data_IF_547119586217
#
_entry.id   IF_547119586217
#
_cell.length_a   1.000
_cell.length_b   1.000
_cell.length_c   1.000
_cell.angle_alpha   90.00
_cell.angle_beta   90.00
_cell.angle_gamma   90.00
#
_symmetry.space_group_name_H-M   'P 1'
#
loop_
_entity.id
_entity.type
_entity.pdbx_description
1 polymer ?
#
# COMPACT_ATOMS: atom_id res chain seq x y z
N UNK A 1 7.09 -88.71 -53.64
CA UNK A 1 8.15 -88.02 -52.92
C UNK A 1 7.48 -86.50 -52.43
N UNK A 2 7.89 -86.64 -51.15
CA UNK A 2 7.70 -85.93 -50.09
C UNK A 2 8.98 -85.23 -49.60
N UNK A 3 8.96 -83.64 -50.17
CA UNK A 3 9.52 -82.82 -49.20
C UNK A 3 8.69 -82.03 -48.18
N UNK A 4 9.42 -82.79 -47.13
CA UNK A 4 9.59 -81.41 -45.49
C UNK A 4 10.09 -80.77 -45.59
N UNK A 5 9.52 -79.50 -45.44
CA UNK A 5 9.80 -78.55 -45.11
C UNK A 5 10.51 -77.93 -43.29
N UNK A 6 11.46 -78.53 -42.69
CA UNK A 6 11.67 -78.09 -41.75
C UNK A 6 11.77 -75.97 -41.64
N UNK A 7 9.99 -75.57 -40.66
CA UNK A 7 10.34 -74.04 -40.27
C UNK A 7 11.30 -74.20 -38.65
N UNK A 8 12.74 -73.26 -38.91
CA UNK A 8 13.32 -72.89 -37.82
C UNK A 8 12.70 -71.69 -37.28
N UNK A 9 11.65 -72.08 -36.06
CA UNK A 9 11.44 -70.70 -35.45
C UNK A 9 12.73 -70.17 -35.01
N UNK A 10 13.15 -68.29 -35.03
CA UNK A 10 14.22 -68.17 -34.48
C UNK A 10 13.41 -67.11 -33.27
N UNK A 11 13.45 -67.91 -32.14
CA UNK A 11 13.09 -66.84 -30.66
C UNK A 11 14.18 -65.92 -30.54
N UNK A 12 13.59 -64.70 -30.56
CA UNK A 12 14.23 -63.55 -30.67
C UNK A 12 13.92 -63.24 -29.18
N UNK A 13 14.75 -63.71 -28.10
CA UNK A 13 14.57 -63.38 -26.76
C UNK A 13 15.11 -62.00 -26.49
N UNK A 14 13.67 -61.13 -26.07
CA UNK A 14 13.64 -59.96 -25.30
C UNK A 14 14.64 -59.97 -24.03
N UNK A 15 15.92 -59.69 -23.99
CA UNK A 15 16.46 -59.68 -22.94
C UNK A 15 15.94 -58.28 -22.18
N UNK A 16 15.01 -59.03 -20.79
CA UNK A 16 14.32 -58.32 -20.14
C UNK A 16 15.52 -57.43 -19.14
N UNK A 17 15.94 -56.41 -19.37
CA UNK A 17 17.04 -55.44 -18.59
C UNK A 17 16.24 -55.85 -17.10
N UNK A 18 17.32 -56.34 -16.24
CA UNK A 18 17.06 -56.90 -14.85
C UNK A 18 17.14 -56.32 -14.08
N UNK A 19 15.93 -55.50 -13.75
CA UNK A 19 16.06 -54.44 -12.67
C UNK A 19 16.11 -54.75 -11.31
N UNK A 20 17.18 -54.30 -10.33
CA UNK A 20 17.51 -54.13 -9.06
C UNK A 20 16.95 -53.23 -8.22
N UNK A 21 16.84 -53.35 -6.54
CA UNK A 21 16.69 -52.50 -5.84
C UNK A 21 17.34 -51.28 -6.13
N UNK A 22 17.32 -49.80 -5.92
CA UNK A 22 17.96 -49.06 -5.39
C UNK A 22 18.16 -48.51 -4.42
N UNK A 23 19.12 -48.85 -3.59
CA UNK A 23 19.82 -49.70 -2.38
C UNK A 23 20.22 -47.91 -1.43
N UNK A 24 20.53 -46.70 -2.19
CA UNK A 24 20.80 -45.79 -2.11
C UNK A 24 20.86 -44.32 -2.90
N UNK A 25 19.96 -43.77 -2.89
CA UNK A 25 20.08 -42.15 -3.67
C UNK A 25 20.36 -40.98 -3.30
N UNK A 26 21.69 -40.02 -3.92
CA UNK A 26 22.49 -39.38 -3.48
C UNK A 26 22.20 -38.09 -4.45
N UNK A 27 21.87 -36.66 -3.79
CA UNK A 27 21.65 -35.62 -4.70
C UNK A 27 22.74 -34.32 -4.55
N UNK A 28 23.64 -34.25 -5.34
CA UNK A 28 24.83 -33.35 -5.27
C UNK A 28 24.13 -31.94 -6.42
N UNK A 29 25.23 -31.07 -5.60
CA UNK A 29 25.24 -29.48 -6.58
C UNK A 29 23.69 -28.94 -5.75
N UNK A 30 22.91 -29.24 -5.37
CA UNK A 30 21.74 -28.53 -4.54
C UNK A 30 22.03 -27.84 -4.13
N UNK A 31 21.46 -26.59 -3.95
CA UNK A 31 22.06 -25.18 -3.32
C UNK A 31 20.76 -24.58 -1.86
N UNK A 32 20.04 -24.45 -2.59
CA UNK A 32 18.81 -23.78 -2.17
C UNK A 32 17.68 -25.04 -1.53
N UNK A 33 17.70 -25.77 -2.82
CA UNK A 33 16.90 -27.00 -2.98
C UNK A 33 16.52 -28.12 -2.21
N UNK A 34 15.82 -28.52 -1.28
CA UNK A 34 16.27 -29.84 0.32
C UNK A 34 16.55 -30.73 -1.01
N UNK A 35 17.56 -32.05 -1.05
CA UNK A 35 17.61 -32.88 -1.34
C UNK A 35 16.74 -34.08 -1.19
N UNK A 36 15.60 -34.04 0.05
CA UNK A 36 14.31 -34.49 0.17
C UNK A 36 12.97 -34.54 -0.58
N UNK A 37 13.26 -32.93 -1.00
CA UNK A 37 12.24 -32.73 -2.48
C UNK A 37 12.73 -33.16 -3.81
N UNK A 38 14.09 -32.89 -3.75
CA UNK A 38 14.59 -33.44 -5.47
C UNK A 38 14.02 -34.73 -5.48
N UNK A 39 14.51 -35.86 -4.50
CA UNK A 39 14.46 -37.06 -4.69
C UNK A 39 12.52 -37.48 -4.42
N UNK A 40 11.92 -36.44 -4.23
CA UNK A 40 9.98 -36.89 -4.08
C UNK A 40 9.73 -36.59 -5.29
N UNK A 41 10.45 -35.55 -6.47
CA UNK A 41 10.26 -35.03 -7.58
C UNK A 41 10.68 -35.78 -8.35
N UNK A 42 12.28 -36.57 -8.49
CA UNK A 42 12.29 -37.77 -9.43
C UNK A 42 11.30 -38.88 -9.54
N UNK A 43 10.27 -39.38 -8.60
CA UNK A 43 8.94 -40.34 -8.06
C UNK A 43 10.78 -41.75 -8.03
N UNK A 44 11.77 -41.34 -7.84
CA UNK A 44 12.16 -42.43 -7.44
C UNK A 44 12.25 -43.00 -6.04
N UNK A 45 11.94 -44.03 -5.65
CA UNK A 45 11.80 -44.73 -4.26
C UNK A 45 12.47 -45.69 -4.16
N UNK A 46 13.22 -45.84 -2.90
CA UNK A 46 14.43 -46.89 -2.11
C UNK A 46 13.05 -48.19 -1.62
N UNK A 47 14.49 -49.04 -2.47
CA UNK A 47 14.20 -50.35 -2.06
C UNK A 47 13.10 -51.15 -3.49
N UNK A 48 12.73 -49.47 -4.24
CA UNK A 48 11.81 -50.70 -5.13
C UNK A 48 12.64 -50.96 -6.74
N UNK A 49 12.81 -51.32 -7.68
CA UNK A 49 13.76 -52.07 -8.74
C UNK A 49 13.64 -51.09 -9.82
N UNK A 50 14.77 -51.05 -9.98
CA UNK A 50 15.43 -49.75 -11.06
C UNK A 50 16.22 -50.20 -12.17
N UNK A 51 15.78 -49.55 -13.27
CA UNK A 51 17.18 -49.78 -14.57
C UNK A 51 17.33 -48.49 -14.91
N UNK A 52 17.64 -48.33 -16.24
CA UNK A 52 18.28 -47.08 -16.85
C UNK A 52 17.26 -46.67 -17.21
N UNK A 53 15.97 -47.41 -17.69
CA UNK A 53 15.10 -46.28 -18.31
C UNK A 53 14.65 -45.32 -17.09
N UNK A 54 13.89 -46.04 -15.82
CA UNK A 54 13.77 -45.17 -14.61
C UNK A 54 14.87 -44.07 -14.30
N UNK A 55 15.84 -44.45 -13.96
CA UNK A 55 16.83 -43.24 -14.06
C UNK A 55 16.42 -42.44 -15.34
N UNK A 56 16.48 -42.77 -16.49
CA UNK A 56 16.34 -41.57 -17.62
C UNK A 56 15.23 -40.88 -17.50
N UNK A 57 13.79 -41.95 -17.05
CA UNK A 57 12.46 -41.17 -16.07
C UNK A 57 12.41 -40.24 -15.76
N UNK A 58 13.01 -40.25 -14.19
CA UNK A 58 13.63 -39.40 -13.57
C UNK A 58 14.33 -37.89 -13.77
N UNK A 59 15.72 -37.98 -14.29
CA UNK A 59 16.18 -37.08 -14.96
C UNK A 59 15.12 -36.50 -16.00
N UNK A 60 14.87 -37.07 -17.33
CA UNK A 60 13.90 -36.02 -17.81
C UNK A 60 12.52 -35.07 -17.05
N UNK A 61 11.65 -35.81 -16.06
CA UNK A 61 10.70 -35.80 -15.06
C UNK A 61 11.37 -34.41 -14.54
N UNK A 62 12.94 -34.69 -13.61
CA UNK A 62 13.71 -33.20 -13.27
C UNK A 62 13.67 -32.17 -13.94
N UNK A 63 13.98 -32.20 -15.39
CA UNK A 63 14.35 -31.07 -15.80
C UNK A 63 13.23 -30.34 -16.46
N UNK A 64 12.53 -31.35 -16.92
CA UNK A 64 10.66 -30.94 -17.11
C UNK A 64 10.12 -29.89 -16.31
N UNK A 65 10.73 -29.50 -14.66
CA UNK A 65 10.18 -28.88 -13.82
C UNK A 65 10.31 -27.91 -13.81
N UNK A 66 11.83 -27.60 -15.07
CA UNK A 66 12.50 -25.98 -15.15
C UNK A 66 12.96 -25.31 -14.35
N UNK A 67 13.17 -26.05 -13.06
CA UNK A 67 13.88 -25.36 -11.53
C UNK A 67 15.29 -25.87 -11.82
N UNK A 68 15.85 -26.58 -12.77
CA UNK A 68 17.17 -26.82 -12.58
C UNK A 68 17.49 -26.49 -14.52
N UNK A 69 18.69 -26.02 -14.30
CA UNK A 69 19.43 -26.13 -15.48
C UNK A 69 20.11 -27.26 -16.38
N UNK A 70 20.48 -28.05 -15.65
CA UNK A 70 21.42 -29.30 -16.10
C UNK A 70 20.85 -30.10 -14.64
N UNK A 71 20.24 -31.88 -14.91
CA UNK A 71 20.34 -33.03 -14.30
C UNK A 71 21.11 -33.98 -14.78
N UNK A 72 21.99 -34.57 -14.29
CA UNK A 72 22.64 -35.72 -14.51
C UNK A 72 22.83 -36.70 -13.87
N UNK A 73 23.17 -38.17 -13.84
CA UNK A 73 22.79 -39.40 -13.05
C UNK A 73 23.76 -39.97 -13.29
N UNK A 74 24.87 -40.95 -12.16
CA UNK A 74 25.31 -41.74 -11.95
C UNK A 74 25.18 -43.35 -11.21
N UNK A 75 24.74 -44.20 -11.93
CA UNK A 75 24.87 -45.55 -10.93
C UNK A 75 25.66 -46.03 -11.11
N UNK A 76 25.71 -47.37 -9.81
CA UNK A 76 26.81 -48.49 -9.83
C UNK A 76 25.74 -49.58 -8.59
N UNK A 77 26.58 -50.52 -8.93
CA UNK A 77 26.34 -51.69 -8.26
C UNK A 77 26.92 -51.40 -6.79
N UNK A 78 25.55 -51.40 -5.89
CA UNK A 78 26.07 -51.65 -4.39
C UNK A 78 27.16 -52.36 -3.85
N UNK A 79 27.80 -52.06 -2.64
CA UNK A 79 28.74 -53.09 -2.19
C UNK A 79 28.39 -54.59 -1.85
N UNK A 80 27.12 -54.89 -1.67
CA UNK A 80 26.87 -56.05 -1.56
C UNK A 80 25.99 -56.56 -2.63
N UNK A 81 26.48 -56.10 -4.06
CA UNK A 81 26.04 -56.57 -5.65
C UNK A 81 23.95 -56.72 -5.61
N UNK A 82 23.97 -56.67 -4.60
CA UNK A 82 22.17 -56.80 -4.45
C UNK A 82 21.31 -55.43 -5.10
N UNK A 83 22.07 -54.27 -5.40
CA UNK A 83 21.09 -53.30 -6.03
C UNK A 83 22.07 -52.20 -6.29
N UNK A 84 21.28 -50.90 -6.49
CA UNK A 84 22.08 -49.67 -7.08
C UNK A 84 22.28 -48.72 -6.26
N UNK A 85 23.30 -47.95 -6.27
CA UNK A 85 23.58 -46.78 -5.24
C UNK A 85 23.70 -45.55 -6.78
N UNK A 86 22.53 -44.79 -6.35
CA UNK A 86 22.75 -43.52 -7.32
C UNK A 86 23.34 -42.11 -6.73
N UNK A 87 23.77 -41.82 -7.79
CA UNK A 87 23.82 -40.16 -7.46
C UNK A 87 23.46 -39.20 -8.93
N UNK A 88 22.59 -38.20 -8.06
CA UNK A 88 21.91 -37.18 -9.21
C UNK A 88 22.60 -36.26 -8.66
N UNK A 89 23.26 -35.69 -10.01
CA UNK A 89 24.17 -33.97 -9.53
C UNK A 89 23.24 -33.45 -10.64
N UNK A 90 22.58 -31.85 -10.04
CA UNK A 90 21.70 -30.71 -10.46
C UNK A 90 22.05 -29.79 -10.41
N UNK A 91 22.11 -28.71 -11.45
CA UNK A 91 22.58 -27.32 -11.02
C UNK A 91 21.05 -26.54 -11.41
N UNK A 92 20.80 -26.11 -10.09
CA UNK A 92 19.74 -25.24 -9.79
C UNK A 92 19.59 -23.79 -10.89
N UNK A 93 18.93 -23.34 -11.34
CA UNK A 93 18.26 -22.15 -11.79
C UNK A 93 19.04 -21.09 -10.97
N UNK A 94 19.37 -20.05 -11.71
CA UNK A 94 20.69 -19.06 -11.60
C UNK A 94 20.02 -18.43 -10.62
N UNK A 95 18.65 -17.72 -10.35
CA UNK A 95 18.02 -16.47 -9.12
C UNK A 95 16.78 -16.92 -8.96
N UNK A 96 16.56 -17.02 -7.91
CA UNK A 96 15.30 -17.28 -7.11
C UNK A 96 14.51 -15.96 -6.81
N UNK A 97 13.44 -15.24 -7.05
CA UNK A 97 12.71 -14.45 -7.08
C UNK A 97 11.44 -14.39 -6.00
N UNK A 98 11.00 -14.11 -5.20
CA UNK A 98 9.79 -13.51 -4.47
C UNK A 98 8.59 -13.49 -5.93
N UNK A 99 7.28 -14.12 -5.29
CA UNK A 99 6.33 -14.03 -6.35
C UNK A 99 4.71 -13.36 -5.72
N UNK A 100 4.48 -12.81 -6.87
CA UNK A 100 3.10 -11.60 -6.20
C UNK A 100 1.70 -11.81 -7.37
N UNK A 101 1.18 -11.70 -6.96
CA UNK A 101 -0.23 -11.68 -7.67
C UNK A 101 -0.86 -10.21 -7.98
N UNK A 102 -0.89 -9.52 -9.17
CA UNK A 102 -1.72 -8.56 -9.70
C UNK A 102 -2.84 -8.86 -10.49
N UNK A 103 -3.93 -8.14 -10.11
CA UNK A 103 -5.31 -7.74 -10.73
C UNK A 103 -5.97 -8.88 -10.65
N UNK A 104 -5.57 -9.87 -10.30
CA UNK A 104 -5.97 -11.76 -10.25
C UNK A 104 -7.43 -11.64 -9.27
N UNK A 105 -8.55 -12.17 -9.87
CA UNK A 105 -9.56 -12.78 -9.10
C UNK A 105 -9.10 -14.07 -8.51
N UNK A 106 -9.59 -14.21 -7.05
CA UNK A 106 -9.37 -15.13 -6.18
C UNK A 106 -8.91 -15.10 -4.62
N UNK A 107 -8.69 -15.54 -3.92
CA UNK A 107 -8.15 -15.23 -2.47
C UNK A 107 -6.61 -15.95 -2.93
N UNK A 108 -5.43 -14.47 -2.54
CA UNK A 108 -4.38 -14.66 -2.34
C UNK A 108 -3.82 -15.93 -1.80
N UNK A 109 -4.37 -16.57 -0.69
CA UNK A 109 -3.94 -17.79 -0.46
C UNK A 109 -4.08 -18.86 -1.32
N UNK A 110 -5.58 -18.72 -1.69
CA UNK A 110 -5.63 -19.97 -2.85
C UNK A 110 -4.40 -20.06 -3.46
N UNK A 111 -4.20 -18.74 -4.68
CA UNK A 111 -3.48 -19.05 -5.84
C UNK A 111 -2.25 -19.10 -5.23
N UNK A 112 -1.47 -19.04 -4.19
CA UNK A 112 -0.65 -19.51 -2.98
C UNK A 112 -0.44 -20.62 -3.47
N UNK A 113 -1.54 -21.47 -3.88
CA UNK A 113 -1.94 -22.99 -3.15
C UNK A 113 -1.48 -23.55 -4.51
N UNK A 114 -2.09 -23.22 -5.29
CA UNK A 114 -1.86 -23.58 -6.39
C UNK A 114 -0.80 -23.51 -7.31
N UNK A 115 -0.21 -22.44 -6.77
CA UNK A 115 1.84 -22.28 -7.41
C UNK A 115 2.45 -23.57 -6.49
N UNK A 116 1.91 -23.84 -5.34
CA UNK A 116 2.72 -24.90 -4.44
C UNK A 116 2.33 -26.40 -4.69
N UNK A 117 1.04 -26.46 -5.17
CA UNK A 117 0.63 -27.60 -5.72
C UNK A 117 1.25 -27.81 -7.24
N UNK A 118 1.30 -26.48 -7.74
CA UNK A 118 1.87 -26.97 -9.32
C UNK A 118 3.71 -27.85 -9.12
N UNK A 119 4.18 -26.79 -8.23
CA UNK A 119 5.35 -27.03 -7.79
C UNK A 119 5.90 -26.78 -6.72
N UNK A 120 5.82 -28.80 -5.93
CA UNK A 120 6.02 -28.51 -4.46
C UNK A 120 7.81 -28.68 -4.30
N UNK A 121 8.34 -28.47 -5.12
CA UNK A 121 10.06 -28.49 -4.61
C UNK A 121 10.32 -27.29 -4.24
N UNK A 122 9.56 -25.68 -4.76
CA UNK A 122 9.93 -23.91 -4.54
C UNK A 122 8.75 -23.65 -3.66
N UNK A 123 9.28 -23.12 -2.94
CA UNK A 123 8.45 -22.49 -1.29
C UNK A 123 8.24 -21.23 -1.64
N UNK A 124 8.25 -20.19 -1.14
CA UNK A 124 7.89 -18.55 -1.30
C UNK A 124 8.62 -17.73 -2.29
N UNK A 125 9.73 -18.34 -3.54
CA UNK A 125 10.89 -17.48 -4.19
C UNK A 125 10.40 -18.95 -5.61
N UNK A 126 10.65 -18.79 -6.55
CA UNK A 126 10.88 -19.05 -7.60
C UNK A 126 11.74 -18.74 -8.80
N UNK A 127 12.33 -19.35 -9.43
CA UNK A 127 12.87 -18.95 -10.40
C UNK A 127 12.42 -18.50 -11.94
N UNK A 128 12.58 -16.99 -12.64
CA UNK A 128 12.14 -16.38 -13.64
C UNK A 128 12.23 -17.06 -14.77
N UNK A 129 12.31 -18.76 -15.17
CA UNK A 129 12.27 -19.47 -16.57
C UNK A 129 10.90 -19.19 -16.79
N UNK A 130 10.95 -19.06 -18.71
CA UNK A 130 9.96 -18.93 -19.46
C UNK A 130 9.11 -20.17 -19.20
N UNK A 131 9.65 -21.27 -18.81
CA UNK A 131 8.73 -22.44 -19.13
C UNK A 131 7.84 -22.69 -17.92
N UNK A 132 9.08 -22.44 -16.48
CA UNK A 132 8.27 -22.50 -14.90
C UNK A 132 6.95 -21.72 -15.11
N UNK A 133 7.37 -20.49 -15.69
CA UNK A 133 6.10 -19.48 -15.34
C UNK A 133 4.68 -19.75 -16.31
N UNK A 134 5.17 -19.96 -17.10
CA UNK A 134 3.91 -20.50 -18.02
C UNK A 134 3.27 -21.63 -17.61
N UNK A 135 3.79 -22.70 -16.68
CA UNK A 135 3.00 -23.54 -15.95
C UNK A 135 2.57 -23.58 -15.11
N UNK A 136 3.56 -22.14 -14.18
CA UNK A 136 2.67 -22.10 -13.29
C UNK A 136 1.37 -21.16 -13.37
N UNK A 137 1.27 -20.44 -14.31
CA UNK A 137 0.70 -19.77 -14.73
C UNK A 137 -0.74 -20.20 -14.84
N UNK A 138 -0.54 -21.33 -15.68
CA UNK A 138 -1.98 -22.29 -15.31
C UNK A 138 -2.59 -22.75 -14.37
N UNK A 139 -1.68 -23.32 -13.64
CA UNK A 139 -2.27 -23.50 -12.50
C UNK A 139 -3.43 -22.52 -11.43
N UNK A 140 -2.55 -21.02 -11.37
CA UNK A 140 -3.25 -19.62 -11.25
C UNK A 140 -4.61 -19.35 -11.98
N UNK A 141 -4.56 -20.10 -13.75
CA UNK A 141 -5.58 -19.79 -14.33
C UNK A 141 -6.66 -20.54 -13.37
N UNK A 142 -6.72 -21.65 -12.61
CA UNK A 142 -7.63 -22.58 -12.45
C UNK A 142 -8.24 -21.84 -11.51
N UNK A 143 -7.88 -21.13 -10.20
CA UNK A 143 -8.04 -20.49 -9.18
C UNK A 143 -8.78 -19.00 -9.72
N UNK A 144 -7.58 -18.26 -10.53
CA UNK A 144 -8.58 -16.78 -10.91
C UNK A 144 -9.35 -17.08 -12.16
N UNK A 145 -9.82 -17.82 -12.69
CA UNK A 145 -10.84 -18.04 -13.69
C UNK A 145 -10.59 -17.32 -15.35
N UNK A 146 -9.89 -17.07 -15.40
CA UNK A 146 -9.34 -16.46 -16.41
C UNK A 146 -7.67 -16.68 -17.22
N UNK A 147 -7.23 -16.47 -18.14
CA UNK A 147 -5.97 -16.54 -18.66
C UNK A 147 -5.16 -15.64 -17.60
N UNK A 148 -3.77 -15.99 -17.47
CA UNK A 148 -2.60 -15.90 -16.90
C UNK A 148 -1.51 -15.70 -17.36
N UNK A 149 -0.63 -14.38 -17.29
CA UNK A 149 0.37 -15.05 -17.50
C UNK A 149 1.68 -14.64 -16.40
N UNK A 150 3.00 -15.06 -16.38
CA UNK A 150 3.77 -14.85 -15.34
C UNK A 150 5.05 -14.06 -15.83
N UNK A 151 5.74 -12.96 -15.21
CA UNK A 151 6.69 -12.46 -16.26
C UNK A 151 7.77 -11.91 -14.70
N UNK A 152 8.76 -11.78 -14.96
CA UNK A 152 9.62 -10.91 -14.15
C UNK A 152 9.56 -9.69 -14.32
N UNK A 153 9.71 -9.06 -12.80
CA UNK A 153 9.00 -7.27 -12.62
C UNK A 153 10.31 -6.97 -13.52
N UNK A 154 9.62 -5.82 -14.40
CA UNK A 154 11.15 -4.89 -15.08
C UNK A 154 11.84 -3.41 -13.70
N UNK A 155 11.42 -4.15 -12.85
CA UNK A 155 11.60 -2.68 -11.18
C UNK A 155 12.78 -3.57 -10.79
N UNK A 156 14.31 -3.13 -10.87
CA UNK A 156 15.37 -3.98 -10.42
C UNK A 156 15.51 -3.37 -9.25
N UNK A 157 14.56 -3.26 -8.55
CA UNK A 157 14.92 -2.42 -6.76
C UNK A 157 13.99 -3.05 -6.67
N UNK A 158 13.40 -4.01 -7.05
CA UNK A 158 12.08 -4.88 -6.23
C UNK A 158 11.64 -6.14 -7.47
N UNK A 159 12.77 -6.83 -8.24
CA UNK A 159 12.55 -7.71 -8.38
C UNK A 159 11.86 -9.00 -7.92
N UNK A 160 10.75 -9.13 -8.79
CA UNK A 160 9.68 -10.46 -8.24
C UNK A 160 8.98 -10.97 -9.75
N UNK A 161 8.78 -12.04 -9.59
CA UNK A 161 7.67 -12.52 -10.46
C UNK A 161 6.34 -12.26 -10.55
N UNK A 162 5.77 -11.51 -11.57
CA UNK A 162 4.19 -11.04 -11.35
C UNK A 162 3.81 -12.36 -11.81
N UNK A 163 2.39 -12.58 -11.86
CA UNK A 163 1.61 -13.39 -12.18
C UNK A 163 0.49 -12.50 -12.53
N UNK A 164 -0.50 -12.14 -13.65
CA UNK A 164 -1.35 -11.01 -13.97
C UNK A 164 -2.03 -11.42 -15.19
N UNK A 165 -3.85 -11.12 -15.25
CA UNK A 165 -4.67 -11.37 -16.25
C UNK A 165 -3.50 -10.87 -17.55
N UNK A 166 -3.67 -11.76 -18.73
CA UNK A 166 -3.08 -11.61 -20.38
C UNK A 166 -4.03 -10.71 -20.95
N UNK A 167 -5.41 -10.55 -20.14
CA UNK A 167 -6.15 -10.15 -21.21
C UNK A 167 -6.42 -8.71 -19.99
N UNK A 168 -6.00 -7.24 -20.06
CA UNK A 168 -6.04 -5.93 -19.38
C UNK A 168 -6.91 -6.02 -17.80
N UNK A 169 -5.91 -5.32 -17.65
CA UNK A 169 -6.05 -4.67 -16.04
C UNK A 169 -8.01 -4.43 -15.79
N UNK A 170 -8.03 -5.49 -15.00
CA UNK A 170 -9.46 -5.16 -14.63
C UNK A 170 -9.66 -3.73 -14.17
N UNK A 171 -10.65 -3.26 -14.15
CA UNK A 171 -11.30 -1.97 -12.80
C UNK A 171 -12.09 -2.40 -12.02
N UNK A 172 -11.76 -1.98 -11.25
CA UNK A 172 -12.49 -2.02 -9.72
C UNK A 172 -14.40 -1.60 -10.03
N UNK A 173 -15.49 -2.74 -10.15
CA UNK A 173 -16.42 -2.45 -10.25
C UNK A 173 -17.59 -2.12 -9.22
N UNK A 174 -17.06 -2.84 -8.13
CA UNK A 174 -17.79 -3.27 -6.69
C UNK A 174 -16.94 -2.98 -5.71
N UNK A 175 -17.30 -2.89 -4.78
CA UNK A 175 -16.68 -2.92 -3.39
C UNK A 175 -17.37 -3.43 -2.21
N UNK A 176 -17.08 -4.16 -1.29
CA UNK A 176 -17.97 -4.89 -0.82
C UNK A 176 -17.32 -4.63 0.96
N UNK A 177 -18.22 -4.77 2.17
CA UNK A 177 -17.36 -4.72 2.96
C UNK A 177 -17.93 -6.07 4.19
N UNK A 178 -16.96 -6.65 5.09
CA UNK A 178 -17.90 -8.14 5.92
C UNK A 178 -17.33 -7.87 7.18
N UNK A 179 -17.62 -8.37 8.22
CA UNK A 179 -17.21 -8.52 9.55
C UNK A 179 -17.14 -7.30 10.16
N UNK A 180 -17.67 -5.85 9.83
CA UNK A 180 -18.03 -4.40 10.43
C UNK A 180 -18.88 -4.60 10.89
N UNK A 181 -19.08 -4.37 12.18
CA UNK A 181 -20.45 -3.78 13.22
C UNK A 181 -20.30 -2.57 13.60
N UNK A 182 -19.06 -2.09 14.13
CA UNK A 182 -18.83 -0.34 14.46
C UNK A 182 -19.23 0.62 13.31
N UNK A 183 -19.22 0.30 12.09
CA UNK A 183 -19.60 1.25 11.22
C UNK A 183 -20.33 0.60 9.96
N UNK A 184 -21.12 1.10 9.31
CA UNK A 184 -21.81 0.38 8.95
C UNK A 184 -21.57 0.13 7.57
N UNK A 185 -21.70 -0.76 6.84
CA UNK A 185 -21.33 -0.95 5.27
C UNK A 185 -21.67 -0.41 4.31
N UNK A 186 -22.52 0.34 4.54
CA UNK A 186 -23.34 1.71 3.28
C UNK A 186 -22.30 2.70 3.83
N UNK A 187 -21.97 3.43 4.58
CA UNK A 187 -21.09 4.50 5.13
C UNK A 187 -19.33 3.89 4.65
N UNK A 188 -19.10 2.57 4.92
CA UNK A 188 -17.44 2.20 4.58
C UNK A 188 -17.48 1.75 2.84
N UNK A 189 -18.85 1.59 2.63
CA UNK A 189 -19.05 1.32 0.56
C UNK A 189 -18.55 2.80 0.60
N UNK A 190 -19.39 3.81 0.54
CA UNK A 190 -20.11 4.85 0.09
C UNK A 190 -18.05 5.56 -0.12
N UNK A 191 -17.66 5.80 1.41
CA UNK A 191 -16.39 6.52 1.31
C UNK A 191 -14.99 5.93 0.50
N UNK A 192 -15.34 4.14 0.60
CA UNK A 192 -13.81 3.73 -0.13
C UNK A 192 -14.24 3.52 -1.79
N UNK A 193 -15.24 3.46 -2.64
CA UNK A 193 -16.10 3.44 -3.96
C UNK A 193 -15.65 4.81 -4.45
N UNK A 194 -15.96 5.60 -3.51
CA UNK A 194 -15.39 7.05 -4.29
C UNK A 194 -14.21 7.02 -4.51
N UNK A 195 -13.08 6.23 -4.08
CA UNK A 195 -11.75 6.72 -4.84
C UNK A 195 -10.90 5.32 -5.30
N UNK A 196 -11.78 4.13 -5.06
CA UNK A 196 -11.93 2.57 -5.37
C UNK A 196 -12.02 2.06 -7.02
N UNK A 197 -13.80 2.29 -7.12
CA UNK A 197 -14.41 2.48 -8.25
C UNK A 197 -13.81 3.06 -9.45
N UNK A 198 -14.07 2.20 -10.43
CA UNK A 198 -13.81 2.61 -11.49
C UNK A 198 -11.94 2.45 -12.04
N UNK A 199 -11.20 2.43 -10.94
CA UNK A 199 -9.86 2.47 -10.95
C UNK A 199 -9.23 1.16 -11.46
N UNK A 200 -7.74 0.97 -11.91
CA UNK A 200 -7.06 -0.33 -11.85
C UNK A 200 -6.91 -1.11 -10.41
N UNK A 201 -7.58 -2.37 -10.59
CA UNK A 201 -7.20 -3.00 -9.21
C UNK A 201 -5.56 -3.54 -9.48
N UNK A 202 -4.73 -3.20 -7.70
CA UNK A 202 -3.86 -3.71 -7.32
C UNK A 202 -3.90 -3.73 -5.96
N UNK A 203 -3.15 -4.69 -5.32
CA UNK A 203 -3.30 -5.19 -3.71
C UNK A 203 -2.75 -3.80 -3.31
N UNK A 204 -1.79 -3.36 -3.47
CA UNK A 204 -0.88 -2.42 -3.04
C UNK A 204 -2.03 -1.10 -3.07
N UNK A 205 -2.55 -0.50 -3.92
CA UNK A 205 -3.26 0.42 -4.31
C UNK A 205 -4.85 0.35 -3.56
N UNK A 206 -4.93 -0.75 -3.11
CA UNK A 206 -5.95 -0.91 -2.19
C UNK A 206 -5.87 -0.85 -0.68
N UNK A 207 -4.70 -1.26 -0.32
CA UNK A 207 -3.92 -1.18 0.83
C UNK A 207 -3.45 0.15 1.27
N UNK A 208 -3.42 0.48 0.61
CA UNK A 208 -3.06 2.64 0.44
C UNK A 208 -3.99 3.31 0.74
N UNK A 209 -5.60 2.73 -0.04
CA UNK A 209 -6.52 3.58 0.24
C UNK A 209 -7.14 2.96 1.45
N UNK A 210 -7.44 1.98 1.60
CA UNK A 210 -7.84 1.34 3.42
C UNK A 210 -7.18 2.21 4.13
N UNK A 211 -6.11 1.98 3.96
CA UNK A 211 -5.53 3.00 5.22
C UNK A 211 -5.59 4.73 5.35
N UNK A 212 -5.44 4.77 4.07
CA UNK A 212 -6.21 6.35 4.13
C UNK A 212 -7.71 6.92 3.93
N UNK A 213 -8.37 6.17 3.64
CA UNK A 213 -9.70 6.35 4.08
C UNK A 213 -10.56 5.77 4.98
N UNK A 214 -10.41 4.31 5.03
CA UNK A 214 -11.34 3.11 5.51
C UNK A 214 -10.66 3.44 7.43
N UNK A 215 -9.09 3.59 7.83
CA UNK A 215 -8.60 2.92 9.02
C UNK A 215 -8.78 4.38 10.25
N UNK A 216 -9.25 5.99 9.30
CA UNK A 216 -9.80 6.88 10.00
C UNK A 216 -10.71 6.77 10.65
N UNK A 217 -11.91 6.50 9.65
CA UNK A 217 -13.09 6.20 10.77
C UNK A 217 -13.29 5.08 11.56
N UNK A 218 -12.52 4.30 11.58
CA UNK A 218 -11.97 3.05 13.12
C UNK A 218 -11.59 3.92 13.92
N UNK A 219 -10.20 4.31 13.77
CA UNK A 219 -9.60 5.58 14.72
C UNK A 219 -10.41 6.40 15.54
N UNK A 220 -11.22 7.16 14.61
CA UNK A 220 -12.27 8.10 15.54
C UNK A 220 -13.54 7.24 16.29
N UNK A 221 -13.47 5.82 16.34
CA UNK A 221 -14.23 5.13 16.90
C UNK A 221 -13.35 4.37 18.12
N UNK A 222 -11.81 4.64 18.60
CA UNK A 222 -11.46 3.97 19.01
C UNK A 222 -10.55 2.73 18.89
N UNK A 223 -10.72 2.43 17.69
CA UNK A 223 -10.30 0.99 16.93
C UNK A 223 -9.78 0.85 16.40
N UNK A 224 -8.25 1.37 17.27
CA UNK A 224 -6.43 1.92 16.91
C UNK A 224 -5.95 0.18 16.45
N UNK A 225 -6.61 -0.85 16.34
CA UNK A 225 -5.93 -1.96 15.79
C UNK A 225 -7.07 -2.93 14.97
N UNK A 226 -7.79 -1.89 13.92
CA UNK A 226 -8.55 -2.07 13.05
C UNK A 226 -7.58 -2.80 11.71
N UNK A 227 -7.67 -4.13 11.30
CA UNK A 227 -7.59 -5.15 9.88
C UNK A 227 -8.18 -5.27 9.21
N UNK A 228 -7.74 -5.68 7.58
CA UNK A 228 -7.97 -5.70 6.52
C UNK A 228 -7.38 -7.26 6.15
N UNK A 229 -7.79 -8.46 7.45
CA UNK A 229 -7.06 -9.82 6.46
C UNK A 229 -7.19 -10.29 5.56
N UNK A 230 -8.30 -10.07 4.89
CA UNK A 230 -9.03 -10.63 3.68
C UNK A 230 -9.33 -9.89 2.81
N UNK A 231 -8.90 -9.88 1.40
CA UNK A 231 -9.59 -9.33 0.56
C UNK A 231 -10.23 -10.54 -0.27
N UNK A 232 -11.06 -10.93 -0.93
CA UNK A 232 -11.65 -11.62 -1.95
C UNK A 232 -12.36 -10.89 -3.12
N UNK A 233 -11.83 -11.24 -4.40
CA UNK A 233 -11.95 -10.82 -5.71
C UNK A 233 -12.51 -11.63 -6.65
N UNK A 234 -13.77 -11.15 -7.23
CA UNK A 234 -14.66 -11.78 -8.05
C UNK A 234 -14.47 -10.69 -9.52
N UNK A 235 -14.89 -11.61 -10.57
CA UNK A 235 -15.76 -11.13 -11.22
C UNK A 235 -17.48 -10.51 -10.95
N UNK A 236 -17.59 -9.55 -11.61
CA UNK A 236 -18.47 -8.68 -11.47
C UNK A 236 -19.47 -9.74 -12.63
N UNK A 237 -20.89 -10.15 -12.46
CA UNK A 237 -21.74 -10.73 -12.82
C UNK A 237 -22.27 -10.13 -14.68
N UNK A 238 -22.50 -8.54 -14.44
CA UNK A 238 -23.10 -7.69 -15.36
C UNK A 238 -22.30 -6.92 -16.01
N UNK A 239 -21.38 -6.23 -14.96
CA UNK A 239 -20.12 -5.52 -15.59
C UNK A 239 -18.82 -5.87 -15.60
N UNK A 240 -18.18 -5.51 -17.35
CA UNK A 240 -16.81 -6.02 -17.57
C UNK A 240 -15.78 -4.91 -16.13
N UNK A 241 -15.67 -5.91 -15.05
CA UNK A 241 -15.05 -5.42 -13.76
C UNK A 241 -14.98 -6.37 -12.54
N UNK A 242 -14.16 -6.15 -11.48
CA UNK A 242 -14.34 -7.13 -10.18
C UNK A 242 -14.99 -6.04 -9.22
N UNK A 243 -15.52 -7.33 -8.60
CA UNK A 243 -16.03 -7.28 -7.35
C UNK A 243 -14.83 -7.52 -5.84
N UNK A 244 -15.24 -6.54 -5.10
CA UNK A 244 -13.71 -6.24 -4.17
C UNK A 244 -14.28 -6.65 -2.93
N UNK A 245 -14.51 -7.56 -2.15
CA UNK A 245 -14.93 -7.84 -0.87
C UNK A 245 -13.55 -7.82 -0.35
N UNK A 246 -13.78 -7.05 0.65
CA UNK A 246 -13.00 -6.63 1.80
C UNK A 246 -13.18 -7.34 3.23
N UNK A 247 -12.53 -8.04 3.74
CA UNK A 247 -12.98 -8.74 5.32
C UNK A 247 -12.41 -7.69 6.60
N UNK A 248 -13.02 -6.80 7.28
CA UNK A 248 -12.76 -6.17 8.63
C UNK A 248 -12.65 -6.70 9.93
N UNK A 249 -11.50 -6.79 10.64
CA UNK A 249 -11.58 -7.09 11.76
C UNK A 249 -10.98 -5.67 12.89
N UNK A 250 -12.31 -5.38 13.23
CA UNK A 250 -12.16 -3.80 14.11
C UNK A 250 -11.45 -3.98 15.29
N UNK A 251 -10.97 -4.97 15.75
CA UNK A 251 -10.31 -4.84 16.94
C UNK A 251 -11.18 -4.90 18.35
N UNK A 252 -10.32 -4.05 19.31
CA UNK A 252 -10.98 -3.82 20.61
C UNK A 252 -11.07 -1.84 20.47
N UNK A 253 -11.68 -1.76 21.57
CA UNK A 253 -12.08 -0.22 21.56
C UNK A 253 -10.83 0.12 22.83
N UNK A 254 -10.67 1.24 22.21
CA UNK A 254 -9.55 1.91 23.23
C UNK A 254 -9.45 3.14 23.78
N UNK A 255 -8.82 3.50 24.91
CA UNK A 255 -8.76 4.40 25.81
C UNK A 255 -8.11 5.66 25.92
N UNK A 256 -8.04 6.92 25.85
CA UNK A 256 -6.65 7.79 25.89
C UNK A 256 -6.51 7.77 27.38
N UNK A 257 -4.96 7.51 27.30
CA UNK A 257 -4.17 6.98 28.67
C UNK A 257 -3.88 8.38 29.12
N UNK A 258 -1.66 8.91 29.15
CA UNK A 258 -1.23 9.80 29.71
C UNK A 258 -1.02 10.55 28.14
N UNK A 259 -1.71 12.12 28.75
CA UNK A 259 -1.65 13.17 27.36
C UNK A 259 -0.24 13.94 27.66
N UNK A 260 0.50 13.86 26.96
CA UNK A 260 2.16 14.61 27.30
C UNK A 260 2.25 15.59 26.22
N UNK A 261 1.95 16.86 26.50
CA UNK A 261 2.53 17.76 25.46
C UNK A 261 3.89 18.79 25.19
N UNK A 262 4.87 18.80 24.79
CA UNK A 262 5.95 19.10 24.71
C UNK A 262 6.21 20.53 23.73
N UNK A 263 6.76 21.06 24.00
CA UNK A 263 7.02 22.74 23.51
C UNK A 263 6.21 23.53 23.54
N UNK A 264 5.77 23.25 24.50
CA UNK A 264 4.15 24.85 24.85
C UNK A 264 3.65 24.19 26.04
N UNK A 265 3.45 25.36 26.90
CA UNK A 265 2.59 25.22 28.10
C UNK A 265 1.09 24.99 28.13
N UNK A 266 0.61 25.16 26.91
CA UNK A 266 -0.63 24.62 26.02
C UNK A 266 -0.69 22.97 25.99
N UNK A 267 -2.37 22.79 26.61
CA UNK A 267 -2.74 21.53 26.45
C UNK A 267 -3.36 21.37 25.16
N UNK A 268 -3.66 20.27 24.93
CA UNK A 268 -5.25 20.21 23.75
C UNK A 268 -6.61 20.19 24.72
N UNK A 269 -7.04 21.10 23.66
CA UNK A 269 -8.53 21.39 24.31
C UNK A 269 -9.19 19.96 23.86
N UNK A 270 -10.68 19.76 24.51
CA UNK A 270 -11.57 19.12 24.52
C UNK A 270 -11.22 16.99 23.98
N UNK A 271 -9.90 16.94 24.83
CA UNK A 271 -8.96 15.12 24.93
C UNK A 271 -8.72 15.39 26.34
N UNK A 272 -9.46 14.49 26.94
CA UNK A 272 -9.25 14.14 28.29
C UNK A 272 -8.96 12.15 28.72
N UNK A 273 -8.20 12.14 29.32
CA UNK A 273 -7.60 10.88 29.84
C UNK A 273 -8.63 9.96 30.13
N UNK A 274 -9.00 8.63 29.72
CA UNK A 274 -10.03 7.85 30.17
C UNK A 274 -10.82 7.98 28.95
N UNK A 275 -11.33 9.16 28.49
CA UNK A 275 -12.35 9.04 27.30
C UNK A 275 -11.95 8.23 26.22
N UNK A 276 -12.59 7.65 25.17
CA UNK A 276 -12.33 7.74 23.88
C UNK A 276 -11.01 7.49 23.44
N UNK A 277 -10.32 7.02 22.81
CA UNK A 277 -9.42 7.57 21.76
C UNK A 277 -9.86 7.67 20.31
N UNK A 278 -10.46 8.94 20.58
CA UNK A 278 -11.16 9.82 19.20
C UNK A 278 -9.77 9.97 18.60
N UNK A 279 -9.36 9.67 17.24
CA UNK A 279 -7.85 9.94 16.96
C UNK A 279 -8.68 11.65 15.86
N UNK A 280 -9.60 11.52 15.55
CA UNK A 280 -9.79 12.79 15.10
C UNK A 280 -10.33 13.96 15.80
N UNK A 281 -10.71 13.71 16.85
CA UNK A 281 -11.08 14.86 17.90
C UNK A 281 -9.61 15.41 18.64
N UNK A 282 -8.57 14.34 18.78
CA UNK A 282 -6.81 14.55 18.88
C UNK A 282 -6.59 15.56 17.63
N UNK A 283 -6.34 14.91 16.66
CA UNK A 283 -6.13 15.81 15.07
C UNK A 283 -6.94 17.21 15.39
N UNK A 284 -8.07 17.07 15.32
CA UNK A 284 -9.26 18.76 15.63
C UNK A 284 -8.04 19.30 16.76
N UNK A 285 -8.09 18.80 17.92
CA UNK A 285 -7.61 19.61 19.07
C UNK A 285 -5.86 20.07 18.65
N UNK A 286 -5.31 19.49 18.24
CA UNK A 286 -4.04 20.47 17.82
C UNK A 286 -4.24 21.39 17.03
N UNK A 287 -5.11 21.02 15.71
CA UNK A 287 -5.15 21.92 14.70
C UNK A 287 -6.20 23.24 15.35
N UNK A 288 -6.70 23.38 16.13
CA UNK A 288 -7.30 24.62 16.97
C UNK A 288 -5.43 24.93 17.85
N UNK A 289 -4.78 23.79 18.53
CA UNK A 289 -4.02 24.59 18.98
C UNK A 289 -2.82 25.47 18.09
N UNK A 290 -3.49 24.98 17.14
CA UNK A 290 -1.98 25.67 16.09
C UNK A 290 -2.65 26.90 15.17
N UNK A 291 -3.76 27.15 15.06
CA UNK A 291 -4.48 28.28 14.75
C UNK A 291 -4.12 29.27 15.85
N UNK A 292 -4.42 28.97 17.10
CA UNK A 292 -3.76 29.90 18.17
C UNK A 292 -2.49 30.54 18.29
N UNK A 293 -1.18 29.32 17.68
CA UNK A 293 0.37 29.95 17.97
C UNK A 293 0.16 30.72 16.42
N UNK A 294 -0.37 30.62 15.16
CA UNK A 294 -0.47 31.17 13.91
C UNK A 294 -1.19 32.99 14.54
N UNK A 295 -2.14 32.49 15.11
CA UNK A 295 -2.83 34.11 15.86
C UNK A 295 -1.48 34.86 16.67
N UNK A 296 -0.81 34.02 17.21
CA UNK A 296 0.22 34.71 18.40
C UNK A 296 1.63 35.16 17.48
N UNK A 297 1.30 34.86 16.10
CA UNK A 297 2.87 35.48 14.95
C UNK A 297 3.27 34.11 14.57
N UNK A 298 3.21 32.94 15.30
CA UNK A 298 4.06 31.85 14.72
C UNK A 298 3.60 31.36 13.65
N UNK A 299 3.95 31.56 12.14
CA UNK A 299 3.57 31.21 11.05
C UNK A 299 3.68 29.91 10.51
N UNK A 300 4.47 29.22 11.34
CA UNK A 300 5.33 28.07 10.67
C UNK A 300 4.96 27.01 12.04
N UNK A 301 3.84 27.18 12.76
CA UNK A 301 4.07 26.40 13.88
C UNK A 301 3.51 24.83 13.23
N UNK A 302 4.52 23.73 13.77
CA UNK A 302 3.96 22.09 13.45
C UNK A 302 4.27 21.34 14.42
N UNK A 303 4.14 20.10 14.38
CA UNK A 303 4.17 19.38 15.61
C UNK A 303 3.88 17.81 15.26
N UNK A 304 4.11 16.80 15.88
CA UNK A 304 4.07 15.66 15.71
C UNK A 304 3.41 14.82 16.91
N UNK A 305 2.64 13.99 16.91
CA UNK A 305 1.93 13.42 17.71
C UNK A 305 2.52 11.16 17.43
N UNK A 306 3.09 11.30 18.69
CA UNK A 306 3.74 9.84 19.35
C UNK A 306 2.95 9.06 19.93
N UNK A 307 2.17 8.10 19.43
CA UNK A 307 1.49 7.22 20.05
C UNK A 307 2.07 5.84 20.40
N UNK A 308 1.84 5.96 21.82
CA UNK A 308 2.25 4.75 22.49
C UNK A 308 1.23 3.51 23.22
N UNK A 309 0.60 2.35 22.54
CA UNK A 309 -0.63 1.24 22.64
C UNK A 309 -0.42 0.69 23.75
N UNK A 310 -0.66 0.71 24.48
CA UNK A 310 -0.98 -0.57 25.90
C UNK A 310 -1.80 -1.48 25.09
N UNK A 311 -1.82 -2.28 24.20
CA UNK A 311 -2.81 -3.59 23.78
C UNK A 311 -3.88 -4.24 25.18
N UNK A 312 -2.92 -4.49 26.12
CA UNK A 312 -3.05 -5.32 27.05
C UNK A 312 -4.38 -4.42 28.50
N UNK A 313 -4.14 -2.95 27.78
CA UNK A 313 -4.88 -2.05 29.07
C UNK A 313 -6.18 -1.23 27.94
N UNK A 314 -6.00 -1.69 26.88
CA UNK A 314 -6.83 -1.22 25.53
C UNK A 314 -6.27 0.13 26.32
N UNK A 315 -5.08 0.79 25.64
CA UNK A 315 -4.84 2.39 26.32
C UNK A 315 -4.40 2.81 24.95
N UNK A 316 -4.12 3.99 24.73
CA UNK A 316 -3.27 4.69 23.85
C UNK A 316 -2.65 5.89 25.11
N UNK A 317 -1.42 5.84 25.08
CA UNK A 317 -0.53 7.47 25.85
C UNK A 317 -0.27 8.44 24.52
N UNK A 318 -0.47 9.37 24.40
CA UNK A 318 0.17 10.19 23.43
C UNK A 318 0.60 11.46 23.94
N UNK A 319 2.15 11.50 23.05
CA UNK A 319 2.69 12.30 23.15
C UNK A 319 2.82 13.32 22.07
N UNK A 320 2.66 14.80 22.41
CA UNK A 320 2.73 15.56 21.23
C UNK A 320 3.54 16.45 21.28
N UNK A 321 4.67 16.57 20.53
CA UNK A 321 5.46 17.68 20.59
C UNK A 321 4.83 18.63 19.14
N UNK A 322 5.49 20.15 19.67
CA UNK A 322 5.52 21.29 19.30
C UNK A 322 6.15 21.63 18.96
N UNK A 323 6.45 22.35 17.64
CA UNK A 323 7.68 23.07 17.20
C UNK A 323 7.10 24.45 16.83
N UNK A 324 7.08 25.76 17.55
CA UNK A 324 6.23 27.21 17.23
C UNK A 324 7.11 27.84 16.06
N UNK A 325 8.19 27.45 16.13
CA UNK A 325 9.22 28.14 15.29
C UNK A 325 9.11 29.80 15.26
N UNK A 326 9.96 30.32 14.55
CA UNK A 326 10.41 31.90 14.77
C UNK A 326 8.72 32.70 14.97
N UNK A 327 8.35 34.00 15.71
CA UNK A 327 7.50 34.85 15.89
C UNK A 327 7.32 35.82 15.01
N UNK A 328 6.57 35.99 14.10
CA UNK A 328 6.62 37.33 13.06
C UNK A 328 5.63 38.41 13.51
N UNK A 329 5.43 39.46 13.57
CA UNK A 329 5.39 40.42 13.77
C UNK A 329 4.83 41.43 12.64
N UNK A 330 3.57 42.14 12.89
CA UNK A 330 3.34 43.20 11.70
C UNK A 330 4.52 44.50 11.20
N UNK A 331 4.79 44.12 10.14
CA UNK A 331 5.66 45.07 9.43
C UNK A 331 5.08 46.14 9.66
N UNK A 332 5.47 47.00 8.01
CA UNK A 332 5.27 48.25 7.26
C UNK A 332 3.60 48.13 6.82
N UNK A 333 2.74 48.67 6.89
CA UNK A 333 1.55 49.15 6.22
C UNK A 333 1.41 49.81 5.05
N UNK A 334 1.14 49.52 4.17
CA UNK A 334 0.83 50.10 2.91
C UNK A 334 -0.66 50.29 2.55
N UNK A 335 -1.04 51.66 2.29
CA UNK A 335 -2.20 51.90 1.62
C UNK A 335 -2.52 52.20 0.84
N UNK A 336 -3.18 52.09 -0.17
CA UNK A 336 -3.47 52.38 -2.32
C UNK A 336 -5.15 52.92 -2.28
N UNK A 337 -5.38 53.39 -3.18
CA UNK A 337 -6.36 54.25 -3.28
C UNK A 337 -7.31 54.97 -2.36
N UNK A 338 -6.85 55.54 -1.65
CA UNK A 338 -7.56 56.67 -0.53
C UNK A 338 -7.02 58.09 -0.83
N UNK A 339 -7.51 58.90 -0.53
CA UNK A 339 -7.83 60.28 -0.43
C UNK A 339 -6.42 60.80 0.64
N UNK A 340 -5.78 61.62 0.71
CA UNK A 340 -5.42 62.02 1.82
C UNK A 340 -5.73 62.44 2.97
N UNK A 341 -6.67 62.72 3.34
CA UNK A 341 -7.66 62.67 4.28
C UNK A 341 -8.28 61.42 4.94
N UNK A 342 -8.38 60.46 4.08
CA UNK A 342 -9.02 59.13 4.64
C UNK A 342 -7.67 58.19 5.03
N UNK A 343 -6.85 58.09 4.62
CA UNK A 343 -5.48 57.12 4.67
C UNK A 343 -4.62 57.44 5.61
N UNK A 344 -4.96 58.41 6.48
CA UNK A 344 -4.15 58.82 8.04
C UNK A 344 -5.29 58.37 8.82
N UNK A 345 -7.10 58.61 8.75
CA UNK A 345 -7.82 57.68 9.57
C UNK A 345 -7.64 56.29 9.77
N UNK A 346 -7.32 55.65 8.77
CA UNK A 346 -7.20 54.54 8.77
C UNK A 346 -6.28 54.15 9.12
N UNK A 347 -4.74 54.32 8.82
CA UNK A 347 -3.65 54.17 9.45
C UNK A 347 -3.87 54.27 11.04
N UNK A 348 -4.47 54.82 11.84
CA UNK A 348 -4.01 55.10 13.02
C UNK A 348 -5.36 54.50 13.67
N UNK A 349 -6.34 54.03 12.77
CA UNK A 349 -7.43 52.72 13.66
C UNK A 349 -6.95 51.32 13.44
N UNK A 350 -5.85 51.32 11.89
CA UNK A 350 -4.71 49.84 12.01
C UNK A 350 -4.28 49.65 13.16
N UNK A 351 -3.01 49.85 13.81
CA UNK A 351 -2.80 50.29 14.91
C UNK A 351 -1.74 48.94 15.29
N UNK A 352 -1.73 47.91 14.37
CA UNK A 352 -0.92 46.67 13.98
C UNK A 352 0.68 46.98 14.19
N UNK A 353 1.34 47.75 13.73
CA UNK A 353 2.93 47.60 13.45
C UNK A 353 3.39 47.31 14.88
N UNK A 354 4.36 46.37 14.04
CA UNK A 354 5.02 45.67 15.66
C UNK A 354 4.46 44.61 16.41
N UNK A 355 3.26 44.99 16.23
CA UNK A 355 2.70 43.41 17.35
C UNK A 355 2.73 41.75 16.69
N UNK A 356 2.43 41.02 17.20
CA UNK A 356 2.46 39.94 16.63
C UNK A 356 1.07 39.65 15.65
N UNK A 357 1.88 39.13 14.33
CA UNK A 357 0.96 38.56 13.63
C UNK A 357 -0.09 37.77 13.38
N UNK A 358 -1.20 37.82 12.65
CA UNK A 358 -2.33 37.61 12.87
C UNK A 358 -3.04 37.29 11.07
N UNK A 359 -2.68 36.04 10.74
CA UNK A 359 -3.02 36.12 9.25
C UNK A 359 -4.60 36.65 8.83
N UNK A 360 -5.47 35.91 9.73
CA UNK A 360 -6.76 37.05 9.41
C UNK A 360 -6.97 38.54 9.60
N UNK A 361 -6.38 39.15 10.57
CA UNK A 361 -6.92 40.42 10.77
C UNK A 361 -6.87 41.14 9.55
N UNK A 362 -6.10 41.45 8.72
CA UNK A 362 -5.95 42.36 7.14
C UNK A 362 -7.31 42.36 6.83
N UNK A 363 -7.97 41.01 6.61
CA UNK A 363 -9.32 40.68 5.76
C UNK A 363 -10.00 41.18 7.13
N UNK A 364 -10.46 40.60 8.40
CA UNK A 364 -11.17 40.93 9.22
C UNK A 364 -11.05 42.29 9.37
N UNK A 365 -9.99 42.77 9.09
CA UNK A 365 -9.84 44.89 9.51
C UNK A 365 -10.62 45.31 8.33
N UNK A 366 -10.17 45.12 7.06
CA UNK A 366 -11.23 45.17 5.91
C UNK A 366 -12.89 45.28 6.08
N UNK A 367 -13.10 44.26 6.28
CA UNK A 367 -14.32 43.86 6.61
C UNK A 367 -15.15 44.54 7.78
N UNK A 368 -14.33 44.83 8.53
CA UNK A 368 -14.86 45.70 9.66
C UNK A 368 -15.17 47.29 9.10
N UNK A 369 -14.44 47.77 8.72
CA UNK A 369 -14.34 49.07 7.84
C UNK A 369 -15.62 49.36 6.99
N UNK A 370 -15.78 48.17 6.42
CA UNK A 370 -17.38 48.12 5.40
C UNK A 370 -18.63 47.87 6.52
N UNK A 371 -18.34 47.26 7.22
CA UNK A 371 -19.68 46.86 8.07
C UNK A 371 -19.65 48.29 9.01
N UNK A 372 -19.07 48.83 9.72
CA UNK A 372 -19.41 50.19 10.48
C UNK A 372 -19.51 51.34 9.93
N UNK A 373 -19.83 51.24 8.35
CA UNK A 373 -19.86 52.46 7.21
C UNK A 373 -18.93 53.89 7.78
N UNK A 374 -17.73 53.64 8.47
CA UNK A 374 -17.04 55.23 8.67
C UNK A 374 -16.22 55.97 7.53
N UNK A 375 -16.24 54.78 6.14
CA UNK A 375 -16.14 56.06 5.22
C UNK A 375 -16.97 55.31 4.12
N UNK A 376 -17.22 56.84 3.35
CA UNK A 376 -17.98 56.82 2.34
C UNK A 376 -17.14 56.18 1.23
N UNK A 377 -17.91 55.04 0.62
CA UNK A 377 -17.17 54.64 -0.62
C UNK A 377 -15.79 54.08 -0.83
N UNK A 378 -15.78 52.89 0.19
CA UNK A 378 -14.29 52.42 0.07
C UNK A 378 -14.36 51.53 -1.24
N UNK A 379 -15.47 51.08 -1.79
CA UNK A 379 -15.47 50.18 -3.26
C UNK A 379 -14.77 48.78 -2.74
N UNK A 380 -14.17 47.89 -3.75
CA UNK A 380 -13.74 46.85 -3.74
C UNK A 380 -12.04 46.85 -2.61
N UNK A 381 -12.17 46.16 -2.12
CA UNK A 381 -11.67 45.92 -1.01
C UNK A 381 -10.16 45.06 -1.26
N UNK A 382 -9.19 45.05 -1.10
CA UNK A 382 -7.55 43.34 -1.07
C UNK A 382 -6.73 44.30 0.19
N UNK A 383 -6.52 43.21 0.78
CA UNK A 383 -5.05 42.95 1.32
C UNK A 383 -4.27 41.77 0.62
N UNK A 384 -3.24 42.18 0.50
CA UNK A 384 -1.65 41.40 0.25
C UNK A 384 -0.94 41.28 1.58
N UNK A 385 -0.07 40.54 1.64
CA UNK A 385 1.02 40.33 2.28
C UNK A 385 1.94 39.98 2.44
N UNK A 386 3.52 40.31 2.62
CA UNK A 386 4.52 39.59 1.73
C UNK A 386 5.50 39.61 3.16
N UNK A 387 5.93 38.57 3.06
CA UNK A 387 6.49 37.60 4.49
C UNK A 387 7.87 38.03 4.14
N UNK A 388 8.88 38.77 5.41
CA UNK A 388 10.06 38.92 5.00
C UNK A 388 11.21 37.85 6.31
N UNK A 389 11.53 37.22 5.65
CA UNK A 389 12.16 36.01 6.39
C UNK A 389 13.04 36.06 7.08
N UNK A 390 14.21 37.10 6.59
CA UNK A 390 15.25 37.76 7.63
C UNK A 390 14.68 38.43 8.48
N UNK A 391 14.08 39.27 8.29
CA UNK A 391 13.80 40.37 9.60
C UNK A 391 12.60 40.06 10.82
N UNK A 392 11.49 38.47 10.31
CA UNK A 392 10.85 38.14 10.61
C UNK A 392 9.36 38.89 10.71
N UNK A 393 8.94 39.98 10.10
CA UNK A 393 8.12 40.96 9.73
C UNK A 393 7.05 40.59 8.45
N UNK A 394 6.08 41.07 9.14
CA UNK A 394 5.13 41.01 7.78
C UNK A 394 4.58 42.14 6.99
N UNK A 395 4.58 42.39 6.23
CA UNK A 395 4.37 44.05 5.60
C UNK A 395 2.73 43.96 4.92
N UNK A 396 1.60 44.45 5.06
CA UNK A 396 0.33 44.43 4.72
C UNK A 396 0.06 45.67 3.99
N UNK A 397 -0.58 45.14 2.91
CA UNK A 397 -0.68 46.29 1.40
C UNK A 397 -2.37 46.22 2.01
N UNK A 398 -3.02 47.28 1.51
CA UNK A 398 -4.76 47.57 1.70
C UNK A 398 -4.50 48.28 0.67
N UNK A 399 -5.11 47.88 -0.59
CA UNK A 399 -6.11 48.36 -1.72
C UNK A 399 -7.41 48.82 -1.89
N UNK A 400 -7.67 49.94 -1.55
CA UNK A 400 -9.43 50.18 -1.76
C UNK A 400 -9.03 50.90 -3.19
N UNK A 401 -10.25 50.19 -4.22
CA UNK A 401 -10.71 50.68 -5.75
C UNK A 401 -11.92 50.78 -5.51
N UNK A 402 -12.07 52.27 -4.99
CA UNK A 402 -13.24 53.47 -5.24
C UNK A 402 -14.10 53.62 -6.59
N UNK A 403 -15.40 53.29 -6.47
CA UNK A 403 -16.21 54.00 -7.40
C UNK A 403 -15.93 55.23 -7.63
N UNK A 404 -15.23 55.45 -9.08
CA UNK A 404 -15.03 56.95 -9.84
C UNK A 404 -16.61 57.61 -9.53
N UNK A 405 -16.08 58.63 -8.37
CA UNK A 405 -17.05 59.86 -8.10
C UNK A 405 -17.08 60.26 -9.48
N UNK A 406 -18.72 59.79 -10.49
CA UNK A 406 -18.57 61.31 -11.37
C UNK A 406 -19.20 62.57 -10.78
N UNK A 407 -18.39 63.21 -11.60
CA UNK A 407 -17.89 64.62 -11.50
C UNK A 407 -19.47 65.38 -11.24
N UNK A 408 -20.50 64.72 -11.78
CA UNK A 408 -21.66 65.31 -11.18
C UNK A 408 -22.71 64.76 -10.58
N UNK A 409 -22.30 64.06 -9.71
CA UNK A 409 -22.70 63.78 -7.95
C UNK A 409 -21.85 64.55 -6.99
N UNK A 410 -21.40 65.54 -7.46
CA UNK A 410 -20.53 66.01 -5.89
C UNK A 410 -21.64 66.76 -5.45
N UNK A 411 -22.23 66.73 -4.80
CA UNK A 411 -23.39 67.29 -3.80
C UNK A 411 -22.52 68.65 -3.17
N UNK A 412 -22.61 69.50 -2.99
CA UNK A 412 -22.20 70.25 -2.14
C UNK A 412 -22.22 70.47 -0.92
N UNK A 413 -21.90 70.09 -0.10
CA UNK A 413 -21.52 70.10 1.42
C UNK A 413 -22.25 70.93 1.67
N UNK A 414 -23.57 71.25 2.10
CA UNK A 414 -24.27 72.24 3.23
C UNK A 414 -23.13 72.68 4.65
N UNK A 415 -23.16 73.71 4.75
CA UNK A 415 -22.44 74.27 5.80
C UNK A 415 -23.36 74.90 6.86
#
# INVERSE_FOLDING_TARGET
MFRVFSAAMLVAGLAAAQAFPLKSLRIEGNQRIEAARIVAASGLVLGAPVDKPQFDAARDKLIATAVFQSVGYEYNPSADKLGYDAVFRVAEQGSLYPYRFEDLAGDAQALREAVRKAEPMLGDTIPGTPELLARLARAVESVAGGPVAGFLSSDARDPAVVFRPTSGRKNVAEVQFTGNKVIDSGTLTRVFSASAVGTVFTETSLRERLDAGVRPLYEAKGRLRVSFPKVAIERHEKIDGLVVTISVDEGEEYKLGEITVRGTTSKLADVKKGELADMDAVEASLKQLYEKYKNDGYLYVSGKIDRTVDDAAHRVDLTVTLTPGAQYRFGKLTIKGLDIISEPQIRKVWGMEGKPFQPGYPEAFLKRLREEDVFDNLGKTKADTNIHEDTKLVDVELTFEGTPVDPKDVRPRRR
#
